data_IF_518727410265
#
_entry.id   IF_518727410265
#
_cell.length_a   1.000
_cell.length_b   1.000
_cell.length_c   1.000
_cell.angle_alpha   90.00
_cell.angle_beta   90.00
_cell.angle_gamma   90.00
#
_symmetry.space_group_name_H-M   'P 1'
#
loop_
_entity.id
_entity.type
_entity.pdbx_description
1 polymer ?
#
# COMPACT_ATOMS: atom_id res chain seq x y z
N UNK A 1 -20.87 2.32 -10.16
CA UNK A 1 -20.01 2.85 -9.51
C UNK A 1 -18.34 2.14 -10.01
N UNK A 2 -17.70 2.74 -10.51
CA UNK A 2 -16.75 2.52 -11.32
C UNK A 2 -15.49 2.14 -10.11
N UNK A 3 -15.53 1.10 -9.48
CA UNK A 3 -14.63 0.64 -8.98
C UNK A 3 -13.10 0.43 -9.30
N UNK A 4 -13.05 0.35 -11.10
CA UNK A 4 -12.00 0.19 -11.64
C UNK A 4 -11.54 1.73 -12.21
N UNK A 5 -10.50 2.45 -12.06
CA UNK A 5 -10.02 3.74 -12.67
C UNK A 5 -8.64 3.68 -13.64
N UNK A 6 -8.66 4.71 -14.03
CA UNK A 6 -7.60 4.41 -15.32
C UNK A 6 -6.23 4.13 -14.35
N UNK A 7 -5.15 2.74 -15.30
CA UNK A 7 -3.78 2.97 -14.25
C UNK A 7 -2.86 4.34 -14.48
N UNK A 8 -2.34 4.97 -13.41
CA UNK A 8 -1.43 6.27 -13.28
C UNK A 8 -0.44 5.84 -14.35
N UNK A 9 0.12 4.69 -14.31
CA UNK A 9 1.37 4.20 -15.21
C UNK A 9 1.22 3.49 -16.54
N UNK A 10 2.20 2.60 -16.63
CA UNK A 10 2.51 1.36 -17.48
C UNK A 10 1.37 0.36 -17.30
N UNK A 11 0.08 0.21 -17.66
CA UNK A 11 -0.92 -0.91 -17.02
C UNK A 11 -0.31 -2.46 -16.52
N UNK A 12 0.78 -2.74 -17.62
CA UNK A 12 1.57 -4.08 -17.34
C UNK A 12 2.15 -3.64 -15.90
N UNK A 13 3.10 -2.63 -15.63
CA UNK A 13 3.84 -2.81 -13.90
C UNK A 13 2.60 -2.47 -13.21
N UNK A 14 1.32 -1.88 -13.67
CA UNK A 14 0.78 -0.91 -12.44
C UNK A 14 -0.19 -2.56 -11.98
N UNK A 15 -0.54 -3.73 -13.19
CA UNK A 15 -1.01 -4.87 -12.12
C UNK A 15 -0.07 -5.45 -11.85
N UNK A 16 1.64 -6.15 -12.84
CA UNK A 16 2.24 -6.62 -12.15
C UNK A 16 2.69 -6.59 -10.39
N UNK A 17 3.14 -5.11 -10.29
CA UNK A 17 3.14 -4.69 -9.28
C UNK A 17 2.15 -4.86 -7.90
N UNK A 18 1.02 -4.70 -8.39
CA UNK A 18 0.12 -5.31 -7.32
C UNK A 18 0.01 -6.33 -7.22
N UNK A 19 -0.37 -7.26 -8.06
CA UNK A 19 -0.16 -8.83 -8.07
C UNK A 19 1.04 -9.43 -6.94
N UNK A 20 2.72 -8.75 -7.62
CA UNK A 20 3.60 -9.66 -6.36
C UNK A 20 3.37 -8.87 -5.03
N UNK A 21 2.62 -7.92 -4.76
CA UNK A 21 2.68 -7.22 -3.47
C UNK A 21 1.07 -8.36 -3.10
N UNK A 22 0.39 -8.65 -3.49
CA UNK A 22 -0.81 -9.77 -3.08
C UNK A 22 -0.14 -10.73 -2.84
N UNK A 23 0.37 -11.36 -3.49
CA UNK A 23 0.99 -12.68 -3.16
C UNK A 23 2.43 -12.99 -2.17
N UNK A 24 2.80 -12.06 -2.04
CA UNK A 24 3.44 -11.70 -0.24
C UNK A 24 2.72 -11.99 0.61
N UNK A 25 0.98 -11.37 0.55
CA UNK A 25 0.39 -11.10 1.21
C UNK A 25 -0.48 -12.35 1.88
N UNK A 26 -0.55 -12.77 0.66
CA UNK A 26 -1.07 -14.54 0.25
C UNK A 26 0.09 -15.32 1.39
N UNK A 27 0.75 -15.51 0.46
CA UNK A 27 1.95 -16.40 1.34
C UNK A 27 2.08 -15.94 2.74
N UNK A 28 2.29 -14.74 3.48
CA UNK A 28 2.32 -14.50 4.78
C UNK A 28 1.10 -15.01 5.77
N UNK A 29 0.07 -14.55 4.91
CA UNK A 29 -1.30 -15.33 5.45
C UNK A 29 -1.01 -16.53 5.58
N UNK A 30 -0.90 -17.98 4.42
CA UNK A 30 -0.95 -18.96 4.63
C UNK A 30 0.22 -19.40 5.30
N UNK A 31 1.44 -19.18 5.36
CA UNK A 31 2.75 -19.66 6.52
C UNK A 31 1.83 -19.28 7.85
N UNK A 32 1.05 -18.42 8.34
CA UNK A 32 0.37 -18.57 9.83
C UNK A 32 -0.47 -19.85 10.24
N UNK A 33 -0.56 -20.74 8.64
CA UNK A 33 -1.81 -21.94 9.13
C UNK A 33 -0.60 -23.13 9.23
N UNK A 34 -1.20 -23.84 10.17
CA UNK A 34 -0.48 -25.13 10.45
C UNK A 34 -0.59 -26.10 9.01
N UNK A 35 -1.35 -25.90 8.59
CA UNK A 35 -1.61 -27.20 7.19
C UNK A 35 -1.39 -26.24 5.90
N UNK A 36 -0.03 -25.58 5.55
CA UNK A 36 0.66 -24.65 4.93
C UNK A 36 1.90 -24.62 4.83
N UNK A 37 2.93 -25.21 4.25
CA UNK A 37 4.42 -24.89 4.68
C UNK A 37 5.22 -24.87 3.19
N UNK A 38 5.49 -23.56 2.91
CA UNK A 38 6.30 -23.29 1.79
C UNK A 38 7.80 -23.82 1.67
N UNK A 39 8.14 -24.31 3.16
CA UNK A 39 9.51 -24.81 3.25
C UNK A 39 10.37 -23.22 3.67
N UNK A 40 9.09 -22.27 3.59
CA UNK A 40 10.26 -20.72 4.06
C UNK A 40 10.33 -20.58 5.42
N UNK A 41 11.93 -19.94 5.58
CA UNK A 41 12.43 -19.57 6.70
C UNK A 41 11.45 -18.85 7.59
N UNK A 42 11.40 -19.63 8.58
CA UNK A 42 10.33 -18.59 9.55
C UNK A 42 11.24 -17.55 10.48
N UNK A 43 11.28 -16.35 10.69
CA UNK A 43 11.93 -15.97 11.99
C UNK A 43 12.34 -16.50 13.13
N UNK A 44 13.57 -16.61 13.39
CA UNK A 44 14.28 -17.41 14.76
C UNK A 44 14.20 -16.79 15.99
N UNK A 45 13.64 -15.53 15.86
CA UNK A 45 13.89 -14.56 17.05
C UNK A 45 12.61 -14.23 17.65
N UNK A 46 12.20 -14.17 18.62
CA UNK A 46 11.24 -13.78 19.54
C UNK A 46 10.81 -12.39 18.98
N UNK A 47 12.08 -11.42 19.24
CA UNK A 47 11.56 -10.03 18.98
C UNK A 47 11.12 -9.60 17.30
N UNK A 48 11.83 -10.57 16.57
CA UNK A 48 11.15 -10.40 14.71
C UNK A 48 10.22 -10.61 15.19
N UNK A 49 9.31 -12.23 16.02
CA UNK A 49 8.17 -11.86 15.25
C UNK A 49 6.72 -10.70 15.86
N UNK A 50 7.22 -10.01 17.16
CA UNK A 50 6.72 -9.03 17.77
C UNK A 50 6.42 -7.77 17.11
N UNK A 51 7.88 -7.84 16.52
CA UNK A 51 8.18 -6.77 15.48
C UNK A 51 6.91 -7.27 14.19
N UNK A 52 6.88 -8.15 13.56
CA UNK A 52 6.02 -8.24 12.50
C UNK A 52 4.60 -8.33 12.96
N UNK A 53 4.22 -8.40 13.72
CA UNK A 53 2.59 -8.81 14.91
C UNK A 53 2.52 -6.86 14.49
N UNK A 54 3.20 -6.32 15.23
CA UNK A 54 3.21 -4.61 15.69
C UNK A 54 3.24 -4.40 13.88
N UNK A 55 3.92 -4.28 13.08
CA UNK A 55 3.98 -3.99 11.70
C UNK A 55 2.67 -4.12 10.89
N UNK A 56 2.18 -5.45 10.92
CA UNK A 56 0.77 -5.94 10.37
C UNK A 56 0.11 -5.48 10.93
N UNK A 57 -0.49 -5.07 12.26
CA UNK A 57 -1.22 -4.50 12.90
C UNK A 57 -1.49 -2.84 12.64
N UNK A 58 -0.34 -2.35 12.83
CA UNK A 58 0.11 -0.99 12.23
C UNK A 58 -0.65 -1.17 10.67
N UNK A 59 -0.13 -1.66 9.89
CA UNK A 59 -0.63 -1.48 8.28
C UNK A 59 -2.16 -2.11 8.11
N UNK A 60 -2.37 -2.88 8.73
CA UNK A 60 -3.95 -3.32 8.95
C UNK A 60 -5.15 -2.00 9.06
N UNK A 61 -4.73 -1.07 10.35
CA UNK A 61 -4.90 0.00 10.85
C UNK A 61 -5.10 1.27 9.69
N UNK A 62 -4.01 1.26 9.11
CA UNK A 62 -3.27 2.21 8.30
C UNK A 62 -4.61 2.01 7.02
N UNK A 63 -4.57 0.73 6.35
CA UNK A 63 -5.46 0.16 5.16
C UNK A 63 -7.20 0.66 5.79
N UNK A 64 -7.22 0.11 7.14
CA UNK A 64 -8.31 0.13 7.74
C UNK A 64 -9.26 1.77 7.89
N UNK A 65 -8.42 2.62 8.67
CA UNK A 65 -8.61 3.68 8.22
C UNK A 65 -9.02 4.62 7.12
N UNK A 66 -8.14 4.41 6.39
CA UNK A 66 -7.85 5.05 4.80
C UNK A 66 -9.10 4.77 4.37
N UNK A 67 -9.47 3.53 4.35
CA UNK A 67 -10.56 2.91 2.95
C UNK A 67 -12.35 3.80 3.96
N UNK A 68 -12.32 3.81 5.32
CA UNK A 68 -13.29 4.56 5.76
C UNK A 68 -13.26 5.89 5.54
N UNK A 69 -11.65 6.48 5.39
CA UNK A 69 -11.85 7.90 5.01
C UNK A 69 -12.43 8.62 4.02
N UNK A 70 -11.70 7.53 2.63
CA UNK A 70 -11.86 7.44 1.75
C UNK A 70 -13.47 7.56 1.39
N UNK A 71 -13.98 5.81 1.73
CA UNK A 71 -15.23 5.77 1.71
C UNK A 71 -15.83 5.32 -0.30
N UNK A 72 -16.74 6.38 -0.56
CA UNK A 72 -17.11 5.98 -1.73
C UNK A 72 -16.33 6.53 -3.20
N UNK A 73 -14.93 7.41 -2.28
CA UNK A 73 -14.39 7.65 -3.08
C UNK A 73 -12.83 6.51 -3.42
N UNK A 74 -12.99 5.43 -2.91
CA UNK A 74 -11.96 4.69 -3.26
C UNK A 74 -12.08 3.56 -4.28
N UNK A 75 -11.10 3.81 -5.16
CA UNK A 75 -10.97 3.39 -6.51
C UNK A 75 -9.31 2.29 -6.77
N UNK A 76 -9.53 1.60 -7.48
CA UNK A 76 -8.53 1.31 -8.07
C UNK A 76 -7.29 2.32 -9.10
N UNK A 77 -6.76 2.53 -9.31
CA UNK A 77 -6.31 3.76 -10.13
C UNK A 77 -6.82 4.76 -10.30
N UNK A 78 -6.47 5.76 -11.24
CA UNK A 78 -7.45 7.24 -11.13
C UNK A 78 -8.73 7.67 -11.57
N UNK A 79 -9.25 7.89 -11.29
CA UNK A 79 -10.74 8.27 -11.37
C UNK A 79 -11.20 9.13 -12.75
N UNK A 80 -12.03 8.47 -13.18
CA UNK A 80 -12.74 8.40 -14.80
C UNK A 80 -13.58 9.90 -14.52
N UNK A 81 -14.08 9.99 -13.26
CA UNK A 81 -15.34 11.10 -12.74
C UNK A 81 -14.92 11.95 -12.01
N UNK A 82 -15.81 12.44 -11.72
CA UNK A 82 -15.61 13.54 -10.76
C UNK A 82 -15.23 13.05 -8.88
N UNK A 83 -14.44 13.74 -8.50
CA UNK A 83 -13.99 13.19 -7.65
C UNK A 83 -13.65 14.82 -6.18
N UNK A 84 -13.44 14.45 -5.30
CA UNK A 84 -13.20 15.54 -4.25
C UNK A 84 -12.13 15.13 -3.65
N UNK A 85 -10.98 16.05 -3.56
CA UNK A 85 -9.99 16.38 -2.85
C UNK A 85 -9.80 15.67 -1.55
N UNK A 86 -9.78 14.56 -0.77
CA UNK A 86 -9.39 14.59 0.52
C UNK A 86 -8.44 14.74 1.92
N UNK A 87 -8.72 15.42 2.52
CA UNK A 87 -7.94 16.13 3.01
C UNK A 87 -7.99 15.89 4.80
N UNK A 88 -9.07 15.24 5.45
CA UNK A 88 -9.39 14.98 6.03
C UNK A 88 -9.05 13.68 7.37
N UNK A 89 -9.60 13.47 8.03
CA UNK A 89 -8.96 12.46 9.06
C UNK A 89 -7.41 12.32 8.67
N UNK A 90 -7.35 10.55 8.70
CA UNK A 90 -5.80 10.01 8.29
C UNK A 90 -4.90 11.02 7.44
N UNK A 91 -5.70 11.68 6.16
CA UNK A 91 -5.37 12.17 4.97
C UNK A 91 -4.40 13.34 5.59
N UNK A 92 -4.98 13.88 6.87
CA UNK A 92 -4.38 15.40 7.66
C UNK A 92 -2.34 14.72 7.94
N UNK A 93 -2.42 13.54 8.03
CA UNK A 93 -1.01 13.10 8.57
C UNK A 93 -0.06 12.70 7.69
N UNK A 94 -0.56 11.95 6.72
CA UNK A 94 -0.26 11.49 5.23
C UNK A 94 -0.73 11.94 4.48
N UNK A 95 -0.58 11.98 2.90
CA UNK A 95 -0.99 12.08 1.98
C UNK A 95 -1.13 10.49 1.11
N UNK A 96 -0.64 9.74 1.78
CA UNK A 96 -1.01 8.26 1.21
C UNK A 96 -0.34 6.77 2.10
N UNK A 97 -1.66 7.39 3.06
CA UNK A 97 -1.30 6.37 4.33
C UNK A 97 -1.93 4.91 4.37
N UNK A 98 -2.98 4.57 2.77
CA UNK A 98 -3.34 3.29 2.60
C UNK A 98 -1.78 2.76 2.02
N UNK A 99 -1.09 3.26 1.20
CA UNK A 99 0.25 2.91 0.44
C UNK A 99 0.99 2.81 1.29
N UNK A 100 0.83 3.63 2.14
CA UNK A 100 2.23 3.30 3.18
C UNK A 100 1.92 1.85 4.25
N UNK A 101 0.67 2.01 4.37
CA UNK A 101 0.02 0.46 5.38
C UNK A 101 0.11 -0.88 4.25
N UNK A 102 0.25 -0.68 2.83
CA UNK A 102 0.32 -1.71 2.35
C UNK A 102 1.78 -2.07 2.51
N UNK A 103 2.83 -1.12 2.15
CA UNK A 103 4.15 -1.15 2.18
C UNK A 103 4.71 -1.87 3.66
N UNK A 104 4.19 -1.41 4.62
CA UNK A 104 4.24 -1.87 5.63
C UNK A 104 3.81 -3.79 5.59
N UNK A 105 2.68 -4.14 5.08
CA UNK A 105 2.30 -5.32 5.10
C UNK A 105 3.44 -6.18 4.32
N UNK A 106 3.55 -5.73 3.33
CA UNK A 106 4.56 -6.37 2.18
C UNK A 106 5.79 -6.28 3.40
N UNK A 107 6.79 -5.70 3.90
CA UNK A 107 7.60 -5.81 4.38
C UNK A 107 7.63 -6.51 5.83
N UNK A 108 6.32 -6.58 6.66
CA UNK A 108 6.38 -7.75 7.26
C UNK A 108 6.44 -8.97 6.67
N UNK A 109 5.60 -9.60 5.57
CA UNK A 109 6.09 -10.50 4.81
C UNK A 109 7.35 -10.72 4.26
N UNK A 110 7.76 -10.39 4.15
CA UNK A 110 9.64 -10.27 3.49
C UNK A 110 10.35 -10.43 4.95
N UNK A 111 10.23 -10.06 5.97
CA UNK A 111 10.63 -9.81 7.45
C UNK A 111 10.21 -11.64 8.39
N UNK A 112 8.83 -11.51 8.08
CA UNK A 112 8.17 -13.29 7.95
C UNK A 112 9.13 -14.54 7.53
N UNK A 113 9.26 -14.34 6.20
CA UNK A 113 10.05 -15.34 5.09
C UNK A 113 11.46 -15.77 5.43
N UNK A 114 11.87 -14.30 5.25
CA UNK A 114 13.41 -14.56 5.20
C UNK A 114 13.62 -15.02 3.45
N UNK A 115 12.55 -15.46 3.07
CA UNK A 115 12.40 -15.81 1.55
C UNK A 115 13.14 -14.81 0.71
N UNK A 116 13.97 -15.24 -0.32
CA UNK A 116 14.48 -14.16 -1.65
C UNK A 116 13.69 -14.03 -2.57
N UNK A 117 12.79 -15.05 -2.65
CA UNK A 117 11.48 -14.83 -3.85
C UNK A 117 10.96 -13.91 -3.00
N UNK A 118 10.50 -13.61 -2.05
CA UNK A 118 9.22 -13.11 -1.79
C UNK A 118 9.53 -11.84 -0.96
N UNK A 119 11.29 -11.60 -0.63
CA UNK A 119 11.89 -10.49 -0.78
C UNK A 119 12.01 -9.71 -2.34
N UNK A 120 12.15 -10.46 -3.17
CA UNK A 120 12.32 -9.43 -4.58
C UNK A 120 10.89 -9.04 -4.44
N UNK A 121 9.95 -10.04 -5.18
CA UNK A 121 8.54 -9.86 -4.77
C UNK A 121 8.01 -8.61 -4.54
N UNK A 122 8.18 -8.53 -3.03
CA UNK A 122 8.15 -7.40 -2.09
C UNK A 122 9.07 -6.09 -2.46
N UNK A 123 9.82 -6.68 -2.80
CA UNK A 123 11.10 -4.84 -3.09
C UNK A 123 10.18 -4.78 -4.91
N UNK A 124 9.96 -5.35 -5.45
CA UNK A 124 9.51 -4.91 -6.82
C UNK A 124 8.28 -4.72 -6.46
N UNK A 125 7.03 -4.67 -5.59
CA UNK A 125 5.50 -4.14 -5.33
C UNK A 125 6.13 -3.28 -4.67
N UNK A 126 6.78 -2.95 -3.94
CA UNK A 126 7.17 -1.00 -3.32
C UNK A 126 7.48 -0.50 -4.05
N UNK A 127 8.66 -0.45 -5.03
CA UNK A 127 8.93 0.18 -6.07
C UNK A 127 8.01 0.71 -7.00
N UNK A 128 7.06 -0.34 -7.32
CA UNK A 128 5.48 0.32 -8.28
C UNK A 128 4.79 1.03 -7.70
N UNK A 129 4.74 0.69 -6.40
CA UNK A 129 3.50 1.39 -5.46
C UNK A 129 4.10 3.04 -5.28
N UNK A 130 5.25 2.96 -5.39
CA UNK A 130 6.17 4.10 -5.23
C UNK A 130 6.02 5.08 -6.78
N UNK A 131 6.04 4.70 -7.92
CA UNK A 131 6.05 5.14 -8.88
C UNK A 131 3.94 5.43 -9.28
N UNK A 132 3.41 4.47 -8.95
CA UNK A 132 1.55 5.01 -8.65
C UNK A 132 1.72 6.43 -7.86
N UNK A 133 1.71 6.24 -6.74
CA UNK A 133 1.79 7.24 -5.78
C UNK A 133 2.35 8.76 -6.27
N UNK A 134 3.93 8.68 -7.09
CA UNK A 134 4.38 10.03 -7.55
C UNK A 134 3.15 10.35 -8.90
N UNK A 135 2.80 9.54 -9.62
CA UNK A 135 1.63 9.50 -10.27
C UNK A 135 0.02 9.96 -10.70
N UNK A 136 -0.10 9.32 -9.05
CA UNK A 136 -1.12 10.03 -8.94
C UNK A 136 -1.02 11.14 -8.04
N UNK A 137 -0.01 11.38 -7.26
CA UNK A 137 0.45 12.72 -7.08
C UNK A 137 0.57 14.41 -8.13
N UNK A 138 1.23 13.40 -9.13
CA UNK A 138 0.95 14.53 -10.48
C UNK A 138 -0.24 14.70 -10.89
N UNK A 139 -1.53 13.65 -11.16
CA UNK A 139 -2.62 13.69 -11.48
C UNK A 139 -3.52 14.98 -10.56
N UNK A 140 -3.41 14.24 -9.16
CA UNK A 140 -4.12 15.29 -8.02
C UNK A 140 -3.46 16.63 -7.98
N UNK A 141 -2.18 17.07 -8.34
CA UNK A 141 -1.78 18.55 -8.64
C UNK A 141 -2.06 19.17 -9.66
N UNK A 142 -2.50 18.25 -10.98
CA UNK A 142 -3.16 18.64 -12.28
C UNK A 142 -4.78 18.96 -12.10
N UNK A 143 -5.41 18.40 -11.37
CA UNK A 143 -6.84 18.70 -11.28
C UNK A 143 -7.25 19.71 -10.13
N UNK A 144 -6.38 19.62 -8.82
CA UNK A 144 -6.45 20.55 -7.82
C UNK A 144 -6.35 22.14 -7.68
N UNK A 145 -5.12 22.10 -8.47
CA UNK A 145 -4.04 23.30 -9.51
C UNK A 145 -3.57 23.57 -7.47
N UNK A 146 -3.83 24.59 -7.08
CA UNK A 146 -3.81 25.32 -5.37
C UNK A 146 -3.63 24.94 -4.86
N UNK A 147 -5.09 23.92 -4.63
CA UNK A 147 -5.77 23.57 -3.21
C UNK A 147 -4.83 21.94 -2.72
N UNK A 148 -4.32 21.60 -4.44
CA UNK A 148 -3.30 20.48 -3.93
C UNK A 148 -1.99 20.72 -3.46
N UNK A 149 -1.63 21.91 -3.82
CA UNK A 149 -0.11 22.39 -3.58
C UNK A 149 -0.23 23.08 -2.12
N UNK A 150 -1.23 23.60 -1.40
CA UNK A 150 -1.46 23.92 -0.14
C UNK A 150 -1.43 22.56 0.56
N UNK A 151 -2.45 21.56 0.32
CA UNK A 151 -2.50 20.51 0.91
C UNK A 151 -1.09 19.89 1.65
N UNK A 152 -0.04 19.50 -0.12
CA UNK A 152 1.30 19.23 0.45
C UNK A 152 2.34 19.77 0.88
N UNK A 153 2.13 21.37 0.82
CA UNK A 153 2.95 21.76 1.82
C UNK A 153 3.00 21.75 3.30
N UNK A 154 1.93 21.07 3.63
CA UNK A 154 1.87 21.35 5.28
C UNK A 154 1.58 19.73 5.60
N UNK A 155 1.32 18.65 4.52
CA UNK A 155 0.54 17.05 4.62
C UNK A 155 2.25 16.03 3.97
N UNK A 156 2.65 15.44 5.49
CA UNK A 156 3.97 14.76 3.91
C UNK A 156 3.47 13.16 3.11
N UNK A 157 4.58 13.10 2.28
CA UNK A 157 3.48 12.21 1.71
C UNK A 157 3.85 10.35 2.55
N UNK A 158 4.35 10.05 2.89
CA UNK A 158 4.25 9.06 4.13
C UNK A 158 4.12 9.71 5.82
N UNK A 159 4.04 8.80 6.75
CA UNK A 159 4.03 8.87 8.37
C UNK A 159 5.41 9.14 8.63
#
# INVERSE_FOLDING_TARGET
MDLIGRSPINPFLFYTGKIAGYVTWIIFALEQTEYFDLGVKRGQFDFQIYLIYILSGLALFLIGISLITLGKSTRLGLPRTETKLKVNGIYKISRNPMYFGFDLLTLSSMIYTLNLWVIALGLYSILVYNWIIKAEEKFLQQRFGEDYKKYKSVTPRYI
#
